data_IF_081324466028
#
_entry.id   IF_081324466028
#
_cell.length_a   1.000
_cell.length_b   1.000
_cell.length_c   1.000
_cell.angle_alpha   90.00
_cell.angle_beta   90.00
_cell.angle_gamma   90.00
#
_symmetry.space_group_name_H-M   'P 1'
#
loop_
_entity.id
_entity.type
_entity.pdbx_description
1 polymer ?
#
# COMPACT_ATOMS: atom_id res chain seq x y z
N UNK A 1 17.00 10.62 -3.08
CA UNK A 1 16.07 9.64 -2.91
C UNK A 1 15.12 9.63 -1.83
N UNK A 2 15.99 9.52 -0.55
CA UNK A 2 15.43 9.11 0.71
C UNK A 2 14.45 10.72 0.89
N UNK A 3 15.09 12.00 0.79
CA UNK A 3 14.27 13.20 0.61
C UNK A 3 12.71 12.83 -0.16
N UNK A 4 12.72 12.03 -1.28
CA UNK A 4 11.81 12.10 -2.31
C UNK A 4 10.46 11.05 -1.67
N UNK A 5 11.12 10.13 -0.82
CA UNK A 5 9.87 8.77 -0.17
C UNK A 5 9.43 10.05 0.92
N UNK A 6 10.19 10.82 1.60
CA UNK A 6 9.82 11.51 2.90
C UNK A 6 8.61 12.11 2.03
N UNK A 7 9.07 13.06 0.84
CA UNK A 7 8.57 14.26 0.14
C UNK A 7 7.00 13.79 0.06
N UNK A 8 6.81 12.20 -0.76
CA UNK A 8 5.76 11.76 -1.38
C UNK A 8 4.79 10.56 -0.09
N UNK A 9 5.59 10.11 0.56
CA UNK A 9 4.61 9.10 1.73
C UNK A 9 3.83 10.69 2.35
N UNK A 10 2.85 9.89 2.93
CA UNK A 10 1.69 10.55 3.44
C UNK A 10 1.61 11.15 4.74
N UNK A 11 1.35 12.36 5.07
CA UNK A 11 2.05 12.52 6.45
C UNK A 11 1.32 11.54 7.75
N UNK A 12 0.72 10.68 7.52
CA UNK A 12 0.47 9.31 8.16
C UNK A 12 0.63 8.24 8.16
N UNK A 13 1.72 8.15 6.92
CA UNK A 13 1.75 7.16 6.41
C UNK A 13 3.58 7.19 6.61
N UNK A 14 4.41 5.85 6.12
CA UNK A 14 5.59 5.57 6.21
C UNK A 14 6.36 4.79 4.82
N UNK A 15 5.31 4.83 4.05
CA UNK A 15 5.42 3.80 2.64
C UNK A 15 4.56 4.55 1.54
N UNK A 16 5.39 3.88 0.50
CA UNK A 16 5.31 3.98 -0.78
C UNK A 16 5.32 3.01 -1.41
N UNK A 17 4.18 2.70 -2.53
CA UNK A 17 4.21 1.23 -3.09
C UNK A 17 4.42 2.31 -4.48
N UNK A 18 5.21 1.59 -5.56
CA UNK A 18 5.35 1.96 -6.67
C UNK A 18 5.90 0.78 -7.33
N UNK A 19 6.07 0.88 -9.12
CA UNK A 19 7.31 -0.07 -9.96
C UNK A 19 8.26 0.91 -9.65
N UNK A 20 9.43 0.18 -10.47
CA UNK A 20 10.92 0.89 -10.69
C UNK A 20 10.78 1.69 -11.93
N UNK A 21 10.02 1.16 -12.90
CA UNK A 21 10.02 2.37 -13.78
C UNK A 21 9.54 3.40 -13.43
N UNK A 22 7.83 3.84 -12.79
CA UNK A 22 7.49 4.93 -11.78
C UNK A 22 8.45 5.36 -11.17
N UNK A 23 9.28 5.07 -10.49
CA UNK A 23 10.33 5.48 -9.69
C UNK A 23 11.50 6.34 -10.45
N UNK A 24 11.72 6.19 -11.90
CA UNK A 24 12.04 6.48 -12.68
C UNK A 24 11.99 7.45 -13.60
N UNK A 25 10.33 7.63 -14.14
CA UNK A 25 9.55 8.58 -14.50
C UNK A 25 9.62 9.57 -13.63
N UNK A 26 9.35 9.51 -12.25
CA UNK A 26 9.25 10.61 -11.12
C UNK A 26 10.36 11.19 -10.33
N UNK A 27 11.68 10.55 -10.49
CA UNK A 27 12.47 10.59 -10.27
C UNK A 27 14.08 11.47 -11.61
N UNK A 28 13.46 11.32 -12.73
CA UNK A 28 14.51 11.23 -13.64
C UNK A 28 15.52 10.79 -14.00
N UNK A 29 15.56 9.95 -12.69
CA UNK A 29 16.84 9.26 -12.69
C UNK A 29 16.75 7.43 -13.69
N UNK A 30 18.09 7.21 -14.04
CA UNK A 30 17.84 5.91 -14.45
C UNK A 30 17.78 4.78 -13.59
N UNK A 31 17.54 3.34 -14.23
CA UNK A 31 17.17 1.80 -13.53
C UNK A 31 18.42 1.70 -13.02
N UNK A 32 19.46 2.24 -12.94
CA UNK A 32 20.66 1.61 -12.16
C UNK A 32 20.50 2.50 -11.32
N UNK A 33 20.78 3.99 -11.58
CA UNK A 33 20.96 4.94 -10.34
C UNK A 33 19.94 4.60 -8.91
N UNK A 34 18.61 4.51 -9.87
CA UNK A 34 17.44 4.44 -8.45
C UNK A 34 17.87 2.91 -7.74
N UNK A 35 18.59 1.69 -8.40
CA UNK A 35 19.06 0.67 -7.88
C UNK A 35 19.99 0.95 -6.83
N UNK A 36 20.90 1.69 -6.88
CA UNK A 36 21.86 2.05 -6.18
C UNK A 36 21.28 2.76 -4.94
N UNK A 37 20.46 3.73 -5.15
CA UNK A 37 20.73 4.75 -4.81
C UNK A 37 19.23 3.75 -3.15
N UNK A 38 18.80 3.10 -3.79
CA UNK A 38 17.78 1.78 -3.05
C UNK A 38 18.95 1.13 -2.37
N UNK A 39 19.79 0.45 -3.03
CA UNK A 39 20.72 -0.64 -2.17
C UNK A 39 21.35 0.23 -1.07
N UNK A 40 21.98 1.46 -0.90
CA UNK A 40 22.58 2.31 -0.16
C UNK A 40 21.76 2.64 0.93
N UNK A 41 20.39 2.86 0.47
CA UNK A 41 19.24 3.55 1.51
C UNK A 41 18.63 2.29 2.53
N UNK A 42 18.98 0.85 2.09
CA UNK A 42 18.62 -0.45 2.63
C UNK A 42 19.72 -0.48 3.39
N UNK A 43 21.03 -0.82 2.73
CA UNK A 43 22.52 -0.90 3.91
C UNK A 43 22.58 0.05 5.26
N UNK A 44 21.78 1.19 4.62
CA UNK A 44 21.91 1.79 6.13
C UNK A 44 20.51 1.91 6.94
N UNK A 45 19.56 1.59 6.67
CA UNK A 45 18.63 0.94 7.30
C UNK A 45 17.79 2.38 7.30
N UNK A 46 17.66 2.81 6.33
CA UNK A 46 16.67 4.25 6.03
C UNK A 46 15.30 3.57 5.71
N UNK A 47 15.47 2.92 4.47
CA UNK A 47 14.07 2.33 4.30
C UNK A 47 13.96 0.67 4.25
N UNK A 48 12.90 0.17 3.98
CA UNK A 48 12.58 -1.46 3.60
C UNK A 48 11.95 -1.36 2.27
N UNK A 49 12.15 -2.74 1.61
CA UNK A 49 11.36 -3.27 0.96
C UNK A 49 10.38 -3.90 0.88
N UNK A 50 8.94 -4.04 0.34
CA UNK A 50 8.43 -5.26 -0.02
C UNK A 50 7.85 -5.50 -1.24
N UNK A 51 7.78 -6.60 -1.99
CA UNK A 51 7.31 -7.13 -3.33
C UNK A 51 5.97 -6.92 -3.02
N UNK A 52 4.94 -6.68 -3.62
CA UNK A 52 3.31 -6.84 -3.95
C UNK A 52 2.81 -6.60 -5.30
N UNK A 53 2.71 -8.02 -5.65
CA UNK A 53 2.38 -8.30 -7.35
C UNK A 53 3.71 -7.85 -8.29
N UNK A 54 3.50 -7.08 -9.01
CA UNK A 54 4.71 -6.69 -10.22
C UNK A 54 4.98 -5.25 -9.33
N UNK A 55 4.67 -4.97 -8.45
CA UNK A 55 5.10 -3.63 -7.40
C UNK A 55 6.11 -4.01 -6.38
N UNK A 56 7.02 -2.56 -6.03
CA UNK A 56 7.44 -2.84 -4.40
C UNK A 56 6.92 -1.35 -3.46
N UNK A 57 6.58 -1.96 -2.41
CA UNK A 57 6.52 -0.75 -1.38
C UNK A 57 7.92 -0.87 -1.14
N UNK A 58 8.12 0.36 -1.00
CA UNK A 58 9.38 1.06 0.15
C UNK A 58 8.70 1.77 1.18
N UNK A 59 9.14 0.87 2.26
CA UNK A 59 9.03 1.39 3.69
C UNK A 59 10.21 2.33 4.23
N UNK A 60 9.97 3.42 4.85
CA UNK A 60 10.70 4.67 5.09
C UNK A 60 10.71 4.38 7.17
N UNK A 61 11.55 3.66 7.44
CA UNK A 61 11.84 3.24 8.82
C UNK A 61 11.27 4.11 9.93
N UNK A 62 10.74 3.79 11.16
CA UNK A 62 9.39 4.27 11.72
C UNK A 62 10.13 5.31 12.86
N UNK A 63 11.47 4.87 13.02
CA UNK A 63 12.64 5.64 13.81
C UNK A 63 13.12 7.32 12.50
N UNK A 64 12.96 7.27 11.76
CA UNK A 64 12.93 7.86 10.97
C UNK A 64 11.75 9.11 10.22
N UNK A 65 10.67 7.87 9.83
CA UNK A 65 9.46 8.58 9.37
C UNK A 65 8.60 9.52 10.73
N UNK A 66 9.14 9.31 12.07
CA UNK A 66 8.29 9.56 13.29
C UNK A 66 9.17 9.94 14.35
N UNK A 67 8.71 11.07 15.23
CA UNK A 67 9.34 11.83 15.83
C UNK A 67 8.21 11.48 17.31
N UNK A 68 6.81 11.26 16.90
CA UNK A 68 5.79 11.41 17.36
C UNK A 68 5.37 10.41 18.43
N UNK A 69 5.57 9.72 19.13
CA UNK A 69 4.56 8.79 20.38
C UNK A 69 3.95 7.24 19.82
N UNK A 70 4.61 6.42 20.14
CA UNK A 70 3.79 5.36 19.99
C UNK A 70 2.30 4.98 20.47
N UNK A 71 1.53 4.43 20.49
CA UNK A 71 0.20 3.70 20.76
C UNK A 71 -0.62 3.30 20.13
N UNK A 72 -0.33 1.88 19.63
CA UNK A 72 -1.88 0.57 19.37
C UNK A 72 -1.06 -0.71 18.57
N UNK A 73 -0.55 -1.25 19.27
CA UNK A 73 -0.03 -2.42 18.72
C UNK A 73 -1.11 -3.36 19.29
N UNK A 74 -1.73 -3.95 18.16
CA UNK A 74 -2.96 -4.95 17.86
C UNK A 74 -3.27 -5.63 16.31
N UNK A 75 -3.51 -4.52 15.46
CA UNK A 75 -2.93 -4.91 14.22
C UNK A 75 -1.72 -3.98 13.23
N UNK A 76 -1.66 -4.16 12.66
CA UNK A 76 -0.62 -3.25 11.91
C UNK A 76 -1.26 -2.64 10.53
N UNK A 77 -1.95 -1.74 10.77
CA UNK A 77 -2.29 -0.80 9.68
C UNK A 77 -1.18 0.00 8.58
N UNK A 78 -0.75 -0.85 7.89
CA UNK A 78 -0.01 0.30 6.74
C UNK A 78 -0.68 1.03 5.65
N UNK A 79 -0.86 2.28 6.72
CA UNK A 79 -1.34 2.92 5.06
C UNK A 79 0.13 3.10 4.20
N UNK A 80 -0.38 3.38 2.96
CA UNK A 80 0.68 3.36 2.00
C UNK A 80 0.29 4.46 1.20
N UNK A 81 0.70 4.95 0.20
CA UNK A 81 0.62 5.75 -0.83
C UNK A 81 0.61 5.22 -2.28
N UNK A 82 -0.55 4.68 -2.56
CA UNK A 82 0.15 3.65 -4.40
C UNK A 82 0.37 4.82 -5.31
N UNK A 83 1.21 4.59 -5.84
CA UNK A 83 1.58 5.45 -7.34
C UNK A 83 1.16 4.79 -8.62
N UNK A 84 0.53 4.62 -9.48
CA UNK A 84 0.50 4.28 -10.63
C UNK A 84 0.82 5.39 -11.89
N UNK A 85 1.55 4.76 -12.59
CA UNK A 85 1.71 5.63 -13.81
C UNK A 85 1.14 4.95 -15.07
N UNK A 86 0.66 6.08 -16.05
CA UNK A 86 -0.05 5.98 -17.33
C UNK A 86 0.46 5.20 -18.02
N UNK A 87 1.49 5.40 -17.83
CA UNK A 87 2.57 4.61 -19.14
C UNK A 87 2.82 2.91 -18.88
N UNK A 88 2.38 2.25 -17.92
CA UNK A 88 2.10 1.16 -17.47
C UNK A 88 0.73 0.48 -17.47
N UNK A 89 0.08 1.52 -17.68
CA UNK A 89 -1.56 0.81 -18.32
C UNK A 89 -1.64 0.33 -19.56
N UNK A 90 -2.66 -0.32 -19.48
CA UNK A 90 -3.71 -0.69 -21.15
C UNK A 90 -4.04 0.23 -21.86
N UNK A 91 -3.53 0.08 -23.24
CA UNK A 91 -3.68 1.52 -23.86
C UNK A 91 -5.31 1.72 -23.68
N UNK A 92 -6.13 1.07 -23.44
CA UNK A 92 -7.63 1.21 -23.65
C UNK A 92 -8.13 1.51 -21.65
N UNK A 93 -7.15 1.64 -21.43
CA UNK A 93 -7.63 2.47 -19.51
C UNK A 93 -8.45 3.52 -19.29
N UNK A 94 -8.43 4.60 -20.26
CA UNK A 94 -9.06 5.86 -20.64
C UNK A 94 -10.34 5.61 -20.91
N UNK A 95 -10.63 4.42 -21.21
CA UNK A 95 -12.34 3.85 -22.20
C UNK A 95 -12.62 3.38 -21.17
N UNK A 96 -12.33 2.28 -20.11
CA UNK A 96 -12.55 1.54 -18.88
C UNK A 96 -12.95 2.48 -17.79
N UNK A 97 -12.04 3.76 -17.89
CA UNK A 97 -12.47 4.79 -16.76
C UNK A 97 -14.09 5.64 -17.03
N UNK A 98 -14.42 5.40 -18.03
CA UNK A 98 -15.51 5.76 -18.86
C UNK A 98 -17.14 4.70 -18.55
N UNK A 99 -16.92 3.50 -18.58
CA UNK A 99 -17.84 2.89 -17.70
C UNK A 99 -18.22 3.18 -16.55
N UNK A 100 -19.83 2.34 -16.32
CA UNK A 100 -20.61 2.58 -15.34
C UNK A 100 -19.77 1.85 -14.61
N UNK A 101 -19.52 2.00 -13.17
CA UNK A 101 -19.32 1.46 -12.08
C UNK A 101 -20.53 0.07 -11.87
N UNK A 102 -20.25 -0.79 -11.38
CA UNK A 102 -21.60 -1.80 -11.13
C UNK A 102 -21.37 -1.39 -9.51
N UNK A 103 -22.98 -1.41 -9.35
CA UNK A 103 -23.76 -0.66 -8.18
C UNK A 103 -23.19 -2.02 -7.14
N UNK A 104 -22.66 -1.95 -6.16
CA UNK A 104 -22.16 -2.29 -4.81
C UNK A 104 -23.45 -3.30 -4.44
N UNK A 105 -23.76 -4.19 -4.23
CA UNK A 105 -25.09 -5.20 -4.19
C UNK A 105 -24.95 -4.31 -2.20
N UNK A 106 -26.07 -4.33 -2.44
CA UNK A 106 -26.81 -3.75 -0.40
C UNK A 106 -27.21 -4.65 -0.30
N UNK A 107 -26.43 -5.67 1.01
CA UNK A 107 -27.71 -6.69 1.52
C UNK A 107 -28.26 -5.70 2.32
N UNK A 108 -29.54 -5.73 2.53
CA UNK A 108 -31.04 -5.74 3.70
C UNK A 108 -30.40 -6.11 4.79
N UNK A 109 -30.26 -5.63 6.28
CA UNK A 109 -30.34 -6.21 7.42
C UNK A 109 -31.31 -7.42 7.51
N UNK A 110 -32.21 -7.66 6.85
CA UNK A 110 -33.31 -8.01 7.08
C UNK A 110 -33.61 -9.52 7.33
N UNK A 111 -32.30 -10.63 6.06
CA UNK A 111 -31.96 -11.73 6.40
C UNK A 111 -30.96 -12.52 7.27
N UNK A 112 -30.79 -12.04 7.83
CA UNK A 112 -30.26 -13.04 8.92
C UNK A 112 -31.76 -13.38 9.88
N UNK A 113 -32.77 -13.64 9.14
CA UNK A 113 -33.06 -15.18 10.02
C UNK A 113 -32.23 -16.08 10.35
N UNK A 114 -32.18 -16.29 11.50
CA UNK A 114 -31.48 -16.54 12.50
C UNK A 114 -32.55 -17.88 12.76
N UNK A 115 -32.24 -18.75 11.71
CA UNK A 115 -32.78 -20.52 11.96
C UNK A 115 -32.40 -20.84 13.63
N UNK A 116 -32.99 -19.86 14.36
CA UNK A 116 -32.93 -20.67 15.50
C UNK A 116 -33.31 -21.88 15.82
N UNK A 117 -32.73 -22.77 15.24
CA UNK A 117 -32.83 -24.20 16.16
C UNK A 117 -30.91 -25.02 15.89
N UNK A 118 -30.27 -24.19 15.89
CA UNK A 118 -28.55 -24.47 15.79
C UNK A 118 -28.03 -24.57 17.64
N UNK A 119 -28.52 -25.50 17.74
CA UNK A 119 -27.90 -25.44 19.74
C UNK A 119 -26.00 -24.92 19.14
N UNK A 120 -25.46 -24.12 20.04
CA UNK A 120 -24.23 -24.20 19.97
C UNK A 120 -23.50 -25.00 20.38
N UNK A 121 -22.57 -25.42 20.14
CA UNK A 121 -21.79 -26.67 20.59
C UNK A 121 -21.17 -26.04 22.08
N UNK A 122 -21.57 -26.93 22.92
CA UNK A 122 -20.72 -26.57 24.29
C UNK A 122 -19.75 -26.74 24.48
N UNK A 123 -18.61 -25.46 24.91
CA UNK A 123 -17.19 -25.63 24.52
C UNK A 123 -16.92 -26.83 25.79
N UNK A 124 -16.48 -27.88 26.24
CA UNK A 124 -16.83 -28.84 27.26
C UNK A 124 -15.31 -28.35 27.99
N UNK A 125 -15.37 -28.16 29.36
CA UNK A 125 -14.54 -27.82 30.38
C UNK A 125 -13.35 -27.28 30.12
#
# INVERSE_FOLDING_TARGET
MLFFFLEKMGRTTNSLVCSYKTLQELTGYSRTSVAVAIKKLKQENWIDTVKIGSATAYCVNERVAWQGKDHERRYAMFSAMVIASESEQESDFHLKAKENLRHVPFVELDEIKTNSNDVLPSLSN
#
